data_IF_896306462206
#
_entry.id   IF_896306462206
#
_cell.length_a   1.000
_cell.length_b   1.000
_cell.length_c   1.000
_cell.angle_alpha   90.00
_cell.angle_beta   90.00
_cell.angle_gamma   90.00
#
_symmetry.space_group_name_H-M   'P 1'
#
loop_
_entity.id
_entity.type
_entity.pdbx_description
1 polymer ?
#
# COMPACT_ATOMS: atom_id res chain seq x y z
N UNK A 1 -7.68 2.02 -1.62
CA UNK A 1 -8.84 2.78 -1.30
C UNK A 1 -8.56 3.61 -0.99
N UNK A 2 -7.24 4.54 -0.53
CA UNK A 2 -7.53 6.07 0.34
C UNK A 2 -7.03 7.04 -0.70
N UNK A 3 -6.33 6.98 -1.53
CA UNK A 3 -6.17 7.54 -3.06
C UNK A 3 -7.65 7.87 -3.92
N UNK A 4 -8.62 6.66 -3.81
CA UNK A 4 -9.81 7.16 -4.23
C UNK A 4 -10.71 8.14 -3.41
N UNK A 5 -10.71 7.59 -1.81
CA UNK A 5 -11.28 8.70 -1.04
C UNK A 5 -10.70 10.08 -1.29
N UNK A 6 -9.76 10.40 -1.02
CA UNK A 6 -8.96 11.46 -1.13
C UNK A 6 -9.66 12.26 -1.90
N UNK A 7 -9.56 11.89 -3.32
CA UNK A 7 -10.33 12.84 -4.57
C UNK A 7 -11.68 13.39 -4.09
N UNK A 8 -12.50 12.64 -3.64
CA UNK A 8 -13.60 12.81 -3.14
C UNK A 8 -14.12 13.98 -1.67
N UNK A 9 -12.86 13.75 -0.88
CA UNK A 9 -12.88 14.28 0.04
C UNK A 9 -12.08 15.58 -0.22
N UNK A 10 -11.45 16.19 -1.33
CA UNK A 10 -10.90 17.34 -2.08
C UNK A 10 -11.84 17.73 -2.81
N UNK A 11 -13.03 16.96 -3.14
CA UNK A 11 -14.22 18.07 -3.83
C UNK A 11 -15.31 18.60 -3.01
N UNK A 12 -15.52 17.49 -2.00
CA UNK A 12 -15.90 18.12 -0.63
C UNK A 12 -15.21 19.99 0.43
N UNK A 13 -14.30 19.67 0.36
CA UNK A 13 -13.80 20.01 1.05
C UNK A 13 -13.76 21.68 0.63
N UNK A 14 -13.00 21.62 -0.85
CA UNK A 14 -12.87 22.27 -1.38
C UNK A 14 -13.50 23.50 -2.15
N UNK A 15 -15.40 22.34 -2.06
CA UNK A 15 -16.32 22.95 -3.06
C UNK A 15 -17.65 22.71 -2.72
N UNK A 16 -18.07 22.04 -1.53
CA UNK A 16 -19.22 21.58 -0.66
C UNK A 16 -20.08 20.82 -1.81
N UNK A 17 -19.25 19.64 -2.15
CA UNK A 17 -20.11 18.99 -3.10
C UNK A 17 -20.51 17.97 -2.50
N UNK A 18 -21.48 17.82 -2.48
CA UNK A 18 -22.79 16.66 -2.39
C UNK A 18 -22.30 15.26 -2.91
N UNK A 19 -21.70 15.17 -4.28
CA UNK A 19 -21.54 14.22 -4.68
C UNK A 19 -20.14 13.73 -4.19
N UNK A 20 -18.95 14.57 -3.66
CA UNK A 20 -18.08 13.81 -2.71
C UNK A 20 -18.91 13.89 -1.29
N UNK A 21 -19.14 14.24 -0.53
CA UNK A 21 -20.04 14.25 0.44
C UNK A 21 -20.43 12.80 0.87
N UNK A 22 -21.37 12.16 -0.25
CA UNK A 22 -22.26 11.23 -0.42
C UNK A 22 -21.38 9.87 -0.96
N UNK A 23 -20.25 9.91 -1.89
CA UNK A 23 -19.32 9.26 -2.03
C UNK A 23 -18.16 8.86 -0.60
N UNK A 24 -18.27 9.82 0.02
CA UNK A 24 -17.68 9.37 1.41
C UNK A 24 -18.18 8.83 2.57
N UNK A 25 -19.58 8.87 2.82
CA UNK A 25 -20.28 7.92 3.50
C UNK A 25 -20.23 6.51 2.91
N UNK A 26 -19.78 6.21 1.73
CA UNK A 26 -20.30 4.93 1.12
C UNK A 26 -18.70 3.88 1.62
N UNK A 27 -17.47 5.17 1.44
CA UNK A 27 -16.00 4.80 1.61
C UNK A 27 -15.96 4.47 3.42
N UNK A 28 -16.86 5.49 4.15
CA UNK A 28 -16.53 5.33 5.59
C UNK A 28 -17.34 3.93 5.78
N UNK A 29 -18.29 3.43 5.69
CA UNK A 29 -19.17 2.01 5.44
C UNK A 29 -17.92 1.18 5.60
N UNK A 30 -17.16 1.03 3.72
CA UNK A 30 -15.99 0.28 4.00
C UNK A 30 -14.81 0.25 5.01
N UNK A 31 -14.48 1.04 5.38
CA UNK A 31 -14.06 1.03 6.09
C UNK A 31 -14.14 0.73 7.55
N UNK A 32 -15.07 0.99 7.97
CA UNK A 32 -15.93 0.77 9.09
C UNK A 32 -16.10 -0.90 9.24
N UNK A 33 -15.79 -1.68 8.12
CA UNK A 33 -15.91 -3.50 8.01
C UNK A 33 -14.28 -3.15 7.85
N UNK A 34 -13.63 -2.67 8.15
CA UNK A 34 -12.20 -2.99 8.11
C UNK A 34 -11.79 -2.85 9.18
N UNK A 35 -12.37 -1.95 9.90
CA UNK A 35 -11.74 -2.03 11.67
C UNK A 35 -12.83 -2.91 12.52
N UNK A 36 -13.98 -3.55 12.30
CA UNK A 36 -14.38 -4.21 13.42
C UNK A 36 -13.32 -5.81 13.04
N UNK A 37 -12.96 -5.79 11.89
CA UNK A 37 -11.44 -6.95 11.22
C UNK A 37 -10.52 -6.75 11.92
N UNK A 38 -10.21 -5.50 12.46
CA UNK A 38 -8.58 -5.30 12.25
C UNK A 38 -7.99 -5.79 12.97
N UNK A 39 -8.32 -7.12 14.34
CA UNK A 39 -7.22 -7.59 14.96
C UNK A 39 -7.44 -9.44 14.18
N UNK A 40 -8.57 -9.75 13.27
CA UNK A 40 -8.93 -10.70 12.93
C UNK A 40 -8.09 -11.47 12.18
N UNK A 41 -7.72 -12.85 11.56
CA UNK A 41 -7.43 -13.47 10.83
C UNK A 41 -7.26 -13.35 9.78
N UNK A 42 -7.10 -13.93 8.75
CA UNK A 42 -7.01 -14.02 7.27
C UNK A 42 -8.65 -14.60 6.72
N UNK A 43 -8.66 -15.60 7.36
CA UNK A 43 -10.04 -16.24 6.66
C UNK A 43 -10.95 -15.57 7.93
N UNK A 44 -11.31 -14.77 9.19
CA UNK A 44 -12.23 -14.22 9.49
C UNK A 44 -12.57 -13.03 8.79
N UNK A 45 -11.45 -12.11 8.31
CA UNK A 45 -11.26 -10.86 7.94
C UNK A 45 -12.20 -10.94 6.29
N UNK A 46 -11.72 -11.93 5.45
CA UNK A 46 -12.40 -12.54 4.74
C UNK A 46 -14.29 -12.53 4.66
N UNK A 47 -14.29 -13.44 5.54
CA UNK A 47 -15.93 -13.96 6.13
C UNK A 47 -16.43 -12.11 6.79
N UNK A 48 -15.61 -11.17 7.22
CA UNK A 48 -16.34 -9.75 7.07
C UNK A 48 -16.56 -9.04 6.39
N UNK A 49 -15.51 -9.47 5.51
CA UNK A 49 -16.03 -8.65 3.75
C UNK A 49 -17.37 -9.06 2.90
N UNK A 50 -17.65 -10.24 3.00
CA UNK A 50 -18.82 -10.61 2.67
C UNK A 50 -20.02 -9.18 3.04
N UNK A 51 -19.63 -8.60 3.97
CA UNK A 51 -20.67 -7.47 3.59
C UNK A 51 -20.50 -6.32 3.46
N UNK A 52 -19.34 -6.02 3.15
CA UNK A 52 -18.39 -5.18 2.08
C UNK A 52 -18.89 -5.02 0.65
N UNK A 53 -19.00 -6.77 0.07
CA UNK A 53 -19.49 -6.68 -0.88
C UNK A 53 -20.58 -5.52 -1.50
N UNK A 54 -21.49 -5.86 -0.98
CA UNK A 54 -22.84 -5.39 -1.47
C UNK A 54 -22.74 -3.62 -1.45
N UNK A 55 -21.83 -3.15 -0.24
CA UNK A 55 -21.50 -1.81 0.29
C UNK A 55 -20.48 -1.54 -1.22
N UNK A 56 -19.56 -2.39 -1.93
CA UNK A 56 -18.70 -1.74 -2.42
C UNK A 56 -19.16 -1.83 -4.54
N UNK A 57 -20.35 -3.12 -4.91
CA UNK A 57 -21.40 -2.57 -5.98
C UNK A 57 -22.15 -1.84 -5.91
N UNK A 58 -23.07 -1.16 -4.67
CA UNK A 58 -23.96 -0.16 -4.88
C UNK A 58 -22.80 1.20 -4.83
N UNK A 59 -21.78 1.04 -4.19
CA UNK A 59 -20.82 2.34 -4.59
C UNK A 59 -20.67 2.69 -5.80
N UNK A 60 -20.25 1.34 -6.59
CA UNK A 60 -19.90 1.51 -8.00
C UNK A 60 -20.95 1.71 -8.99
N UNK A 61 -22.38 1.04 -8.76
CA UNK A 61 -23.83 1.57 -9.68
C UNK A 61 -23.94 2.80 -9.30
N UNK A 62 -23.93 3.85 -8.14
CA UNK A 62 -23.97 4.65 -7.85
C UNK A 62 -22.80 5.92 -8.49
N UNK A 63 -21.55 5.51 -8.64
CA UNK A 63 -20.61 6.37 -9.07
C UNK A 63 -21.15 6.68 -10.93
N UNK A 64 -21.28 5.13 -11.64
CA UNK A 64 -21.52 5.23 -12.69
C UNK A 64 -23.14 6.03 -13.52
N UNK A 65 -24.13 5.71 -12.15
CA UNK A 65 -25.11 6.78 -12.56
C UNK A 65 -24.90 8.21 -12.03
N UNK A 66 -23.78 8.64 -11.31
CA UNK A 66 -23.45 10.15 -11.12
C UNK A 66 -22.81 10.51 -12.66
N UNK A 67 -22.01 9.52 -12.70
CA UNK A 67 -21.32 9.93 -14.39
C UNK A 67 -22.09 10.32 -15.48
N UNK A 68 -23.04 9.88 -15.64
CA UNK A 68 -24.03 10.24 -16.38
C UNK A 68 -24.55 11.67 -16.68
N UNK A 69 -24.69 12.27 -15.16
CA UNK A 69 -25.38 13.20 -14.76
C UNK A 69 -24.19 14.75 -14.58
N UNK A 70 -22.57 14.58 -14.48
CA UNK A 70 -21.46 14.92 -14.09
C UNK A 70 -20.98 15.32 -15.59
N UNK A 71 -20.91 16.94 -16.16
CA UNK A 71 -20.27 17.30 -16.95
C UNK A 71 -18.71 16.77 -17.40
N UNK A 72 -18.64 16.44 -18.40
CA UNK A 72 -17.12 15.87 -18.68
C UNK A 72 -15.96 17.14 -18.30
N UNK A 73 -14.95 16.67 -18.04
CA UNK A 73 -13.96 17.83 -18.03
C UNK A 73 -13.82 18.35 -16.41
N UNK A 74 -15.15 18.46 -15.84
CA UNK A 74 -15.12 18.74 -14.41
C UNK A 74 -14.47 17.96 -13.34
N UNK A 75 -14.02 18.59 -12.41
CA UNK A 75 -13.44 17.79 -10.96
C UNK A 75 -13.99 16.87 -10.30
N UNK A 76 -15.42 16.66 -10.31
CA UNK A 76 -16.15 15.82 -10.19
C UNK A 76 -16.00 14.39 -11.28
N UNK A 77 -16.31 14.54 -12.68
CA UNK A 77 -15.91 13.60 -13.59
C UNK A 77 -14.56 12.96 -13.57
N UNK A 78 -13.90 13.68 -12.81
CA UNK A 78 -11.98 13.37 -13.11
C UNK A 78 -12.00 12.19 -11.76
N UNK A 79 -12.85 12.74 -10.70
CA UNK A 79 -13.07 12.09 -8.88
C UNK A 79 -13.17 10.84 -9.50
N UNK A 80 -14.75 10.36 -10.36
CA UNK A 80 -15.40 9.23 -10.47
C UNK A 80 -14.29 8.31 -11.80
N UNK A 81 -14.22 8.78 -12.62
CA UNK A 81 -13.67 8.62 -13.66
C UNK A 81 -12.32 7.82 -13.12
N UNK A 82 -11.31 8.13 -12.01
CA UNK A 82 -9.99 7.64 -11.23
C UNK A 82 -10.47 6.26 -10.65
N UNK A 83 -11.85 6.60 -9.72
CA UNK A 83 -12.46 5.39 -8.98
C UNK A 83 -13.37 4.42 -9.96
N UNK A 84 -13.71 4.26 -10.99
CA UNK A 84 -14.36 4.02 -11.69
C UNK A 84 -13.07 2.81 -12.79
N UNK A 85 -12.17 3.56 -13.45
CA UNK A 85 -11.24 2.96 -13.80
C UNK A 85 -10.30 2.10 -13.40
N UNK A 86 -10.23 2.09 -11.84
CA UNK A 86 -9.29 1.13 -11.03
C UNK A 86 -9.87 0.05 -10.26
N UNK A 87 -11.70 0.67 -10.53
CA UNK A 87 -12.73 -0.58 -9.71
C UNK A 87 -11.84 -1.91 -9.04
N UNK A 88 -11.83 -2.65 -10.83
CA UNK A 88 -11.22 -3.81 -10.04
C UNK A 88 -9.65 -4.15 -9.22
N UNK A 89 -9.15 -3.14 -8.65
CA UNK A 89 -8.11 -2.45 -7.74
C UNK A 89 -8.03 -2.42 -6.87
N UNK A 90 -9.42 -1.69 -6.30
CA UNK A 90 -9.75 -0.77 -5.63
C UNK A 90 -10.65 -2.26 -4.32
N UNK A 91 -11.38 -3.11 -4.89
CA UNK A 91 -12.47 -4.27 -4.53
C UNK A 91 -11.61 -5.42 -4.53
N UNK A 92 -9.82 -5.69 -4.97
CA UNK A 92 -9.56 -6.88 -4.88
C UNK A 92 -8.77 -7.38 -3.55
N UNK A 93 -8.97 -6.66 -2.49
CA UNK A 93 -8.97 -6.84 -1.08
C UNK A 93 -9.99 -7.52 -0.44
N UNK A 94 -11.16 -7.75 -1.32
CA UNK A 94 -12.61 -8.08 -0.56
C UNK A 94 -12.29 -9.55 -1.21
N UNK A 95 -11.92 -10.27 -1.78
CA UNK A 95 -11.41 -11.20 -2.44
C UNK A 95 -10.39 -11.79 -1.27
N UNK A 96 -9.73 -11.38 -0.49
CA UNK A 96 -8.05 -11.78 0.01
C UNK A 96 -8.21 -11.16 1.37
N UNK A 97 -8.19 -11.74 2.29
CA UNK A 97 -7.76 -11.63 3.44
C UNK A 97 -6.60 -10.87 4.19
N UNK A 98 -5.38 -11.37 3.20
CA UNK A 98 -4.26 -10.60 3.45
C UNK A 98 -3.70 -9.42 3.26
N UNK A 99 -4.94 -8.87 2.16
CA UNK A 99 -4.34 -7.35 1.58
C UNK A 99 -5.34 -6.74 2.59
N UNK A 100 -4.57 -5.60 2.42
CA UNK A 100 -5.03 -4.45 3.15
C UNK A 100 -6.34 -3.82 2.71
N UNK A 101 -6.98 -2.85 2.56
CA UNK A 101 -8.04 -2.13 2.29
C UNK A 101 -6.88 -0.85 0.97
N UNK A 102 -6.11 -0.60 2.08
CA UNK A 102 -5.21 0.52 1.31
C UNK A 102 -3.38 0.31 1.28
N UNK A 103 -2.94 0.71 0.51
CA UNK A 103 -1.69 0.49 -0.03
C UNK A 103 -0.64 1.55 1.21
N UNK A 104 -1.27 2.49 1.87
CA UNK A 104 -0.83 3.09 2.74
C UNK A 104 0.37 3.21 3.38
N UNK A 105 0.52 1.89 3.84
CA UNK A 105 1.60 1.29 4.60
C UNK A 105 2.92 0.97 4.13
N UNK A 106 2.32 0.69 2.72
CA UNK A 106 3.86 0.03 1.56
C UNK A 106 4.30 1.75 1.16
N UNK A 107 3.60 2.77 0.95
CA UNK A 107 3.75 4.18 0.90
C UNK A 107 4.33 4.52 1.44
N UNK A 108 4.19 4.41 2.40
CA UNK A 108 4.88 5.14 3.93
C UNK A 108 6.07 4.38 3.88
N UNK A 109 6.36 2.84 3.62
CA UNK A 109 7.75 2.52 3.48
C UNK A 109 8.73 2.74 2.41
N UNK A 110 7.97 3.23 1.03
CA UNK A 110 8.86 3.08 -0.01
C UNK A 110 9.17 5.19 -0.01
N UNK A 111 8.14 5.84 0.65
CA UNK A 111 8.70 7.21 0.85
C UNK A 111 10.07 7.56 0.98
N UNK A 112 10.84 7.09 1.82
CA UNK A 112 12.07 7.12 2.07
C UNK A 112 13.37 7.16 0.85
N UNK A 113 12.67 6.10 0.14
CA UNK A 113 13.59 5.89 -0.75
C UNK A 113 13.20 7.27 -1.94
N UNK A 114 12.03 7.37 -2.23
CA UNK A 114 11.45 8.32 -3.04
C UNK A 114 12.23 9.35 -3.49
N UNK A 115 12.06 9.98 -1.57
CA UNK A 115 12.72 11.47 -1.11
C UNK A 115 13.94 11.13 -1.34
N UNK A 116 14.93 10.44 -1.47
CA UNK A 116 16.01 10.08 -1.37
C UNK A 116 16.45 10.04 -2.85
N UNK A 117 15.80 9.18 -3.68
CA UNK A 117 15.94 10.00 -5.09
C UNK A 117 15.97 11.07 -5.66
N UNK A 118 15.12 12.15 -4.75
CA UNK A 118 14.99 13.35 -5.22
C UNK A 118 16.53 14.06 -5.07
N UNK A 119 17.14 13.85 -4.09
CA UNK A 119 18.51 14.27 -3.08
C UNK A 119 19.44 14.14 -3.65
N UNK A 120 19.64 12.55 -4.56
CA UNK A 120 20.97 11.82 -4.75
C UNK A 120 21.32 12.47 -6.61
N UNK A 121 21.28 13.80 -6.37
CA UNK A 121 21.59 14.64 -7.97
C UNK A 121 22.92 13.86 -8.52
N UNK A 122 23.57 13.30 -7.68
CA UNK A 122 25.22 13.06 -8.15
C UNK A 122 25.14 10.97 -8.48
N UNK A 123 23.92 10.81 -8.57
CA UNK A 123 23.39 9.34 -8.35
C UNK A 123 23.19 8.93 -9.81
N UNK A 124 24.10 8.95 -10.78
CA UNK A 124 24.15 9.14 -12.14
C UNK A 124 24.03 8.05 -12.88
N UNK A 125 24.25 7.02 -12.93
CA UNK A 125 24.68 5.50 -13.20
C UNK A 125 23.57 4.28 -13.06
N UNK A 126 23.13 3.59 -13.74
CA UNK A 126 22.28 2.77 -13.60
C UNK A 126 22.93 1.34 -12.77
N UNK A 127 24.12 1.11 -12.93
CA UNK A 127 25.14 0.29 -11.92
C UNK A 127 24.61 0.77 -10.28
N UNK A 128 25.49 2.54 -9.90
CA UNK A 128 25.21 2.91 -9.19
C UNK A 128 23.96 2.54 -8.28
N UNK A 129 22.71 2.88 -9.23
CA UNK A 129 21.24 2.74 -9.00
C UNK A 129 21.02 0.91 -8.33
N UNK A 130 21.52 0.67 -9.34
CA UNK A 130 21.31 -1.10 -8.58
C UNK A 130 22.34 -1.67 -7.70
N UNK A 131 22.81 -1.22 -6.83
CA UNK A 131 23.55 -1.07 -5.82
C UNK A 131 22.78 -0.50 -4.69
N UNK A 132 22.47 0.80 -5.07
CA UNK A 132 21.40 1.59 -3.69
C UNK A 132 20.48 0.62 -3.67
N UNK A 133 19.47 0.23 -4.63
CA UNK A 133 18.62 -0.35 -4.57
C UNK A 133 18.76 -1.73 -3.81
N UNK A 134 19.73 -2.71 -4.28
CA UNK A 134 20.17 -3.39 -3.14
C UNK A 134 20.56 -3.61 -2.05
N UNK A 135 21.19 -2.44 -1.47
CA UNK A 135 21.28 -1.76 -0.22
C UNK A 135 20.19 -1.49 0.67
N UNK A 136 19.88 -0.61 -0.20
CA UNK A 136 17.97 -0.32 0.58
C UNK A 136 17.15 -1.62 0.73
N UNK A 137 17.21 -2.73 0.11
CA UNK A 137 16.39 -3.42 0.26
C UNK A 137 17.06 -4.77 1.37
N UNK A 138 18.15 -4.79 1.31
CA UNK A 138 18.76 -5.25 2.87
C UNK A 138 18.11 -4.38 3.93
N UNK A 139 18.20 -3.28 4.50
CA UNK A 139 18.39 -2.36 5.45
C UNK A 139 16.73 -2.05 5.18
N UNK A 140 15.84 -1.99 4.82
CA UNK A 140 14.37 -2.48 4.61
C UNK A 140 14.18 -4.07 4.85
N UNK A 141 14.63 -4.73 4.75
CA UNK A 141 14.49 -6.16 5.45
C UNK A 141 15.12 -6.42 6.38
N UNK A 142 15.90 -5.88 6.38
CA UNK A 142 16.23 -5.70 8.29
C UNK A 142 15.13 -5.23 9.43
N UNK A 143 14.70 -3.79 9.02
CA UNK A 143 13.84 -3.10 9.57
C UNK A 143 12.41 -3.70 10.00
N UNK A 144 11.93 -4.67 8.71
CA UNK A 144 11.10 -5.39 8.59
C UNK A 144 11.11 -6.79 9.63
N UNK A 145 12.02 -7.12 9.74
CA UNK A 145 12.59 -7.98 10.78
C UNK A 145 12.94 -7.83 12.13
N UNK A 146 11.96 -6.51 12.49
CA UNK A 146 12.62 -5.72 13.90
C UNK A 146 14.14 -6.08 14.42
N UNK A 147 15.07 -5.29 13.00
CA UNK A 147 16.54 -5.76 13.20
C UNK A 147 17.10 -4.55 13.62
N UNK A 148 17.95 -4.22 14.16
CA UNK A 148 18.99 -2.76 14.27
C UNK A 148 19.77 -3.05 12.83
N UNK A 149 19.44 -2.10 11.65
CA UNK A 149 20.30 -2.23 10.51
C UNK A 149 21.61 -2.02 10.33
N UNK A 150 22.19 -1.42 11.65
CA UNK A 150 23.62 -1.58 11.41
C UNK A 150 24.49 -2.37 12.24
N UNK A 151 23.91 -2.80 13.04
CA UNK A 151 24.16 -4.25 13.78
C UNK A 151 23.90 -5.56 12.91
N UNK A 152 23.05 -5.77 12.06
CA UNK A 152 22.88 -6.44 11.08
C UNK A 152 23.69 -6.22 9.51
N UNK A 153 24.66 -5.40 9.10
CA UNK A 153 25.36 -4.88 8.04
C UNK A 153 26.74 -5.16 8.64
N UNK A 154 26.62 -4.81 10.08
CA UNK A 154 28.03 -5.15 10.64
C UNK A 154 28.54 -6.27 10.67
N UNK A 155 27.65 -7.27 11.18
CA UNK A 155 27.96 -8.86 11.37
C UNK A 155 27.76 -9.34 9.90
N UNK A 156 26.96 -9.18 9.54
CA UNK A 156 26.76 -9.94 8.00
C UNK A 156 28.36 -9.85 7.23
N UNK A 157 28.80 -8.14 7.15
CA UNK A 157 30.30 -8.27 6.55
C UNK A 157 31.56 -8.13 6.95
N UNK A 158 31.27 -8.79 7.90
CA UNK A 158 32.55 -9.41 9.20
C UNK A 158 32.73 -10.60 8.90
N UNK A 159 31.05 -11.15 8.62
CA UNK A 159 31.02 -13.06 8.26
C UNK A 159 31.72 -13.18 7.00
N UNK A 160 31.29 -12.32 5.82
CA UNK A 160 31.21 -12.55 4.83
C UNK A 160 32.26 -13.06 4.09
N UNK A 161 33.80 -12.80 4.68
CA UNK A 161 34.61 -13.14 4.15
C UNK A 161 35.37 -15.13 4.51
N UNK A 162 33.93 -15.09 4.96
CA UNK A 162 34.80 -16.42 5.72
C UNK A 162 33.36 -17.59 5.77
N UNK A 163 32.20 -16.74 5.35
CA UNK A 163 30.67 -17.57 4.80
C UNK A 163 31.16 -18.25 3.41
N UNK A 164 30.74 -19.83 3.53
CA UNK A 164 30.35 -20.24 2.31
C UNK A 164 29.63 -19.48 1.70
N UNK A 165 29.57 -19.40 0.40
CA UNK A 165 28.50 -19.18 -1.16
C UNK A 165 27.38 -19.96 -0.85
N UNK A 166 27.54 -21.73 -0.83
CA UNK A 166 25.69 -21.97 -0.56
C UNK A 166 25.35 -21.79 0.26
N UNK A 167 25.82 -20.98 1.87
CA UNK A 167 25.14 -20.34 2.71
C UNK A 167 24.93 -18.86 3.15
N UNK A 168 24.81 -18.45 1.92
CA UNK A 168 24.76 -16.79 2.02
C UNK A 168 23.43 -16.60 2.55
N UNK A 169 22.28 -17.79 1.72
CA UNK A 169 21.17 -17.38 2.50
C UNK A 169 21.15 -17.17 3.95
N UNK A 170 21.70 -17.74 4.87
CA UNK A 170 21.48 -17.66 6.56
C UNK A 170 21.98 -16.20 7.05
N UNK A 171 22.62 -15.41 5.68
CA UNK A 171 22.89 -14.00 6.33
C UNK A 171 22.02 -13.43 6.18
N UNK A 172 20.59 -13.70 5.35
CA UNK A 172 19.43 -13.18 4.97
C UNK A 172 18.70 -12.08 6.53
N UNK A 173 18.05 -11.22 6.34
CA UNK A 173 17.39 -10.81 7.59
C UNK A 173 16.78 -11.06 8.22
N UNK A 174 16.06 -12.15 7.88
CA UNK A 174 14.77 -13.17 8.36
C UNK A 174 15.15 -14.66 8.78
N UNK A 175 16.73 -14.62 8.44
CA UNK A 175 17.14 -15.98 9.29
C UNK A 175 18.17 -15.38 9.98
N UNK A 176 18.78 -14.13 10.38
CA UNK A 176 19.90 -14.38 10.72
C UNK A 176 20.17 -14.47 12.47
N UNK A 177 18.93 -14.35 12.89
CA UNK A 177 18.65 -14.84 14.51
C UNK A 177 18.52 -16.00 14.83
N UNK A 178 18.39 -17.15 13.74
CA UNK A 178 18.10 -18.31 13.84
C UNK A 178 16.25 -19.14 13.72
N UNK A 179 15.79 -17.96 13.77
CA UNK A 179 14.23 -17.59 13.50
C UNK A 179 13.92 -17.53 11.67
N UNK A 180 14.19 -18.64 10.64
CA UNK A 180 13.55 -18.11 9.73
C UNK A 180 12.21 -18.23 9.92
N UNK A 181 11.36 -16.91 10.04
CA UNK A 181 9.91 -16.88 9.53
C UNK A 181 9.31 -17.26 7.80
N UNK A 182 8.71 -18.19 7.88
CA UNK A 182 7.88 -18.95 6.76
C UNK A 182 7.02 -17.76 5.89
#
# INVERSE_FOLDING_TARGET
MAHARRKFHELWANHGSQVGEQALKFFGQLYEVERTAANADSQARLEARRSARPLADALNQWLRQQRQRVPDGSATARAIDYSLKRWAALIRYLDDGDLPIDNNWVENRIRPIALGRQNWLFAGSLRAGKRAAAVMSLIHSAKLNELEPYAYLRDVLELLPTQPASRINELLPHCWRGECQE
#
